data_IF_176008984561
#
_entry.id   IF_176008984561
#
_cell.length_a   1.000
_cell.length_b   1.000
_cell.length_c   1.000
_cell.angle_alpha   90.00
_cell.angle_beta   90.00
_cell.angle_gamma   90.00
#
_symmetry.space_group_name_H-M   'P 1'
#
loop_
_entity.id
_entity.type
_entity.pdbx_description
1 polymer ?
#
# COMPACT_ATOMS: atom_id res chain seq x y z
N UNK A 1 -8.81 36.33 -5.99
CA UNK A 1 -8.19 35.72 -5.08
C UNK A 1 -8.84 34.37 -5.22
N UNK A 2 -7.95 33.28 -5.35
CA UNK A 2 -8.33 32.10 -5.73
C UNK A 2 -7.77 30.80 -5.04
N UNK A 3 -8.63 30.17 -3.14
CA UNK A 3 -8.08 29.79 -2.55
C UNK A 3 -7.60 28.09 -3.11
N UNK A 4 -7.01 27.58 -2.61
CA UNK A 4 -6.36 26.05 -3.12
C UNK A 4 -6.90 25.32 -2.00
N UNK A 5 -7.28 24.31 -1.72
CA UNK A 5 -8.02 23.01 -0.63
C UNK A 5 -7.07 21.88 -0.24
N UNK A 6 -6.15 21.34 -1.62
CA UNK A 6 -5.99 20.02 -1.51
C UNK A 6 -4.52 19.84 -1.76
N UNK A 7 -4.00 21.15 -2.72
CA UNK A 7 -2.54 21.13 -2.72
C UNK A 7 -1.96 22.40 -2.72
N UNK A 8 -0.53 21.91 -1.94
CA UNK A 8 0.05 23.24 -1.23
C UNK A 8 0.22 24.62 -2.32
N UNK A 9 -0.32 25.67 -2.14
CA UNK A 9 0.37 26.92 -3.29
C UNK A 9 1.77 26.48 -3.74
N UNK A 10 2.28 26.50 -2.30
CA UNK A 10 4.14 26.81 -2.63
C UNK A 10 4.32 25.91 -3.77
N UNK A 11 4.12 24.38 -3.89
CA UNK A 11 4.17 23.62 -5.21
C UNK A 11 3.75 24.08 -6.18
N UNK A 12 2.78 25.17 -6.52
CA UNK A 12 1.81 25.59 -7.15
C UNK A 12 3.00 27.14 -7.91
N UNK A 13 3.31 27.63 -7.31
CA UNK A 13 4.29 28.66 -7.46
C UNK A 13 5.03 28.84 -8.52
N UNK A 14 5.59 27.71 -9.07
CA UNK A 14 6.96 27.95 -10.07
C UNK A 14 6.55 27.82 -11.29
N UNK A 15 5.09 26.56 -11.23
CA UNK A 15 4.26 26.48 -12.49
C UNK A 15 3.68 27.56 -13.13
N UNK A 16 2.96 28.46 -12.02
CA UNK A 16 2.05 29.47 -11.92
C UNK A 16 2.67 30.57 -12.50
N UNK A 17 4.12 31.27 -12.13
CA UNK A 17 4.88 31.82 -12.20
C UNK A 17 5.42 31.65 -13.90
N UNK A 18 5.68 30.74 -14.29
CA UNK A 18 6.34 29.88 -15.81
C UNK A 18 4.89 30.34 -16.65
N UNK A 19 3.89 29.94 -16.12
CA UNK A 19 2.41 30.03 -16.88
C UNK A 19 2.21 31.88 -17.27
N UNK A 20 2.39 32.30 -16.10
CA UNK A 20 2.35 33.95 -16.24
C UNK A 20 3.03 34.37 -16.88
N UNK A 21 4.44 34.24 -16.77
CA UNK A 21 5.47 35.04 -17.67
C UNK A 21 5.50 34.66 -19.40
N UNK A 22 4.91 33.49 -19.64
CA UNK A 22 4.67 33.19 -20.55
C UNK A 22 3.47 33.92 -21.55
N UNK A 23 2.69 34.37 -20.36
CA UNK A 23 1.18 35.14 -20.72
C UNK A 23 1.36 36.38 -20.49
N UNK A 24 2.03 37.07 -20.24
CA UNK A 24 2.15 38.31 -20.64
C UNK A 24 1.69 39.34 -19.29
N UNK A 25 2.65 39.72 -18.58
CA UNK A 25 2.07 41.00 -17.84
C UNK A 25 1.30 40.68 -16.78
N UNK A 26 1.51 40.42 -15.65
CA UNK A 26 0.58 40.06 -14.18
C UNK A 26 1.67 39.53 -13.00
N UNK A 27 1.42 39.41 -12.05
CA UNK A 27 2.06 39.00 -10.86
C UNK A 27 0.88 38.10 -10.14
N UNK A 28 1.86 36.97 -9.49
CA UNK A 28 1.39 35.92 -9.15
C UNK A 28 2.20 35.64 -7.59
N UNK A 29 1.20 36.27 -6.99
CA UNK A 29 1.97 35.86 -5.12
C UNK A 29 0.81 34.68 -4.60
N UNK A 30 1.51 34.18 -4.24
CA UNK A 30 0.88 33.15 -2.79
C UNK A 30 1.27 33.30 -1.34
N UNK A 31 0.02 33.36 -0.20
CA UNK A 31 0.39 33.09 0.82
C UNK A 31 0.20 31.87 1.50
N UNK A 32 1.23 31.30 2.23
CA UNK A 32 1.13 30.03 2.12
C UNK A 32 0.42 30.10 3.99
N UNK A 33 -0.11 30.86 4.81
CA UNK A 33 -0.47 30.66 6.24
C UNK A 33 -2.03 30.59 6.01
N UNK A 34 -2.80 30.72 4.75
CA UNK A 34 -3.80 30.71 4.40
C UNK A 34 -4.46 29.88 2.89
N UNK A 35 -2.93 29.44 2.47
CA UNK A 35 -2.70 28.71 1.12
C UNK A 35 -3.83 29.17 -0.15
N UNK A 36 -3.36 30.49 -0.50
CA UNK A 36 -4.26 31.45 -1.14
C UNK A 36 -2.99 31.85 -2.19
N UNK A 37 -3.81 32.16 -3.37
CA UNK A 37 -2.93 32.87 -4.65
C UNK A 37 -3.85 34.11 -4.75
N UNK A 38 -2.70 34.95 -5.00
CA UNK A 38 -3.64 36.36 -5.74
C UNK A 38 -2.71 36.78 -6.74
N UNK A 39 -3.80 36.84 -8.01
CA UNK A 39 -2.82 36.94 -9.15
C UNK A 39 -3.67 38.01 -9.58
N UNK A 40 -3.03 39.06 -10.22
CA UNK A 40 -3.06 40.18 -10.55
C UNK A 40 -2.73 40.35 -12.55
N UNK A 41 -3.01 40.77 -13.09
CA UNK A 41 -3.23 40.85 -14.34
C UNK A 41 -4.07 40.70 -15.87
N UNK A 42 -4.12 40.72 -16.77
CA UNK A 42 -5.23 40.39 -17.42
C UNK A 42 -6.37 39.84 -17.30
N UNK A 43 -7.49 39.90 -17.66
CA UNK A 43 -9.03 39.39 -17.18
C UNK A 43 -8.57 37.42 -17.86
N UNK A 44 -8.06 37.52 -19.39
CA UNK A 44 -7.96 36.27 -19.99
C UNK A 44 -6.78 35.04 -18.96
N UNK A 45 -5.72 35.90 -18.75
CA UNK A 45 -4.83 35.21 -18.23
C UNK A 45 -5.46 34.90 -16.66
N UNK A 46 -6.05 35.88 -15.82
CA UNK A 46 -6.56 35.47 -14.58
C UNK A 46 -7.98 34.31 -14.67
N UNK A 47 -8.36 34.06 -15.96
CA UNK A 47 -9.29 33.29 -16.15
C UNK A 47 -8.76 31.68 -16.02
N UNK A 48 -7.69 31.77 -17.02
CA UNK A 48 -7.11 30.72 -17.68
C UNK A 48 -6.31 30.12 -16.43
N UNK A 49 -5.53 31.29 -15.68
CA UNK A 49 -4.80 30.52 -14.35
C UNK A 49 -5.91 29.94 -13.20
N UNK A 50 -7.09 30.62 -13.02
CA UNK A 50 -8.00 29.67 -12.01
C UNK A 50 -8.69 28.91 -12.69
N UNK A 51 -8.93 28.23 -13.88
CA UNK A 51 -9.61 27.18 -14.54
C UNK A 51 -7.99 25.93 -14.44
N UNK A 52 -6.85 26.47 -14.43
CA UNK A 52 -5.77 25.27 -14.20
C UNK A 52 -5.71 25.30 -12.80
N UNK A 53 -5.61 25.83 -11.69
CA UNK A 53 -5.97 25.97 -10.56
C UNK A 53 -7.01 25.20 -10.10
N UNK A 54 -8.20 25.46 -10.22
CA UNK A 54 -9.11 24.32 -9.95
C UNK A 54 -8.92 22.86 -10.88
N UNK A 55 -8.56 22.85 -12.12
CA UNK A 55 -8.11 21.55 -12.34
C UNK A 55 -7.17 20.55 -11.50
N UNK A 56 -6.12 21.27 -11.25
CA UNK A 56 -4.97 20.75 -10.40
C UNK A 56 -5.29 20.56 -9.15
N UNK A 57 -6.48 21.39 -7.89
CA UNK A 57 -6.75 21.40 -6.66
C UNK A 57 -7.76 19.96 -6.66
N UNK A 58 -8.85 19.76 -7.74
CA UNK A 58 -9.41 18.37 -8.12
C UNK A 58 -8.50 17.61 -7.80
N UNK A 59 -7.18 17.49 -8.91
CA UNK A 59 -6.41 16.24 -8.82
C UNK A 59 -5.92 16.06 -7.43
N UNK A 60 -5.78 17.12 -7.09
CA UNK A 60 -4.67 16.89 -5.40
C UNK A 60 -5.76 16.40 -4.27
N UNK A 61 -7.21 15.96 -5.05
CA UNK A 61 -7.62 15.36 -3.73
C UNK A 61 -7.10 13.90 -3.15
N UNK A 62 -6.79 14.34 -1.94
CA UNK A 62 -6.67 12.97 -0.65
C UNK A 62 -7.40 12.50 0.13
N UNK A 63 -8.54 12.15 -0.15
CA UNK A 63 -9.65 11.60 0.74
C UNK A 63 -9.05 10.53 1.39
N UNK A 64 -9.26 10.14 2.66
CA UNK A 64 -8.95 8.86 3.38
C UNK A 64 -10.24 7.76 3.07
N UNK A 65 -10.15 6.50 2.90
CA UNK A 65 -10.97 5.71 3.04
C UNK A 65 -10.97 4.53 3.29
N UNK A 66 -11.21 3.78 4.36
CA UNK A 66 -11.76 2.31 4.93
C UNK A 66 -11.88 1.13 4.74
N UNK A 67 -10.76 0.50 4.21
CA UNK A 67 -11.58 -1.17 3.40
C UNK A 67 -11.07 -2.11 4.39
N UNK A 68 -12.14 -2.75 5.00
CA UNK A 68 -12.26 -4.09 5.86
C UNK A 68 -11.51 -5.12 5.23
N UNK A 69 -10.85 -5.97 5.93
CA UNK A 69 -10.53 -7.38 5.44
C UNK A 69 -11.72 -8.42 6.06
N UNK A 70 -11.39 -9.65 5.11
CA UNK A 70 -12.36 -10.77 5.81
C UNK A 70 -11.10 -12.04 5.79
N UNK A 71 -10.52 -11.93 5.53
CA UNK A 71 -9.50 -13.40 5.04
C UNK A 71 -7.94 -13.04 5.93
N UNK A 72 -7.75 -11.74 5.45
CA UNK A 72 -6.04 -11.90 5.54
C UNK A 72 -6.05 -10.55 6.58
N UNK A 73 -4.78 -10.49 7.50
CA UNK A 73 -4.25 -9.61 8.37
C UNK A 73 -3.49 -8.24 7.65
N UNK A 74 -3.92 -7.31 8.02
CA UNK A 74 -3.97 -6.29 7.66
C UNK A 74 -2.97 -5.47 7.22
N UNK A 75 -1.70 -6.10 9.09
CA UNK A 75 -0.84 -5.67 7.85
C UNK A 75 0.01 -6.42 7.79
N UNK A 76 -0.14 -7.63 6.59
CA UNK A 76 0.64 -8.57 5.97
C UNK A 76 0.32 -7.69 4.72
N UNK A 77 -1.14 -7.52 4.31
CA UNK A 77 -1.52 -6.69 3.39
C UNK A 77 -1.16 -5.43 2.99
N UNK A 78 -0.50 -4.54 3.64
CA UNK A 78 -0.28 -3.69 3.65
C UNK A 78 1.31 -3.50 3.32
N UNK A 79 2.37 -4.46 3.52
CA UNK A 79 3.47 -5.01 3.03
C UNK A 79 3.18 -5.68 1.91
N UNK A 80 2.47 -6.57 1.40
CA UNK A 80 2.47 -7.04 0.12
C UNK A 80 2.07 -5.96 -0.85
N UNK A 81 0.86 -4.98 -0.31
CA UNK A 81 0.64 -3.78 -1.48
C UNK A 81 1.73 -2.45 -1.65
N UNK A 82 2.74 -2.54 -0.44
CA UNK A 82 3.71 -1.84 -0.29
C UNK A 82 4.74 -2.04 -1.26
N UNK A 83 4.85 -3.42 -1.65
CA UNK A 83 6.13 -3.76 -1.85
C UNK A 83 5.92 -3.96 -3.70
N UNK A 84 4.54 -4.03 -4.07
CA UNK A 84 3.78 -4.08 -4.88
C UNK A 84 4.23 -2.81 -5.44
N UNK A 85 3.70 -1.48 -5.18
CA UNK A 85 3.50 -0.06 -5.12
C UNK A 85 5.34 0.22 -5.47
N UNK A 86 6.23 -0.30 -4.49
CA UNK A 86 7.21 0.39 -4.62
C UNK A 86 8.55 -0.14 -5.84
N UNK A 87 7.82 -1.11 -6.51
CA UNK A 87 8.39 -1.42 -7.82
C UNK A 87 7.80 -0.55 -8.73
N UNK A 88 6.63 0.09 -8.97
CA UNK A 88 6.14 0.40 -10.07
C UNK A 88 6.13 2.18 -10.40
N UNK A 89 6.46 2.88 -9.85
CA UNK A 89 5.68 4.48 -9.13
C UNK A 89 6.85 5.22 -8.41
N UNK A 90 7.83 4.62 -7.27
CA UNK A 90 8.33 5.82 -6.34
C UNK A 90 9.86 6.25 -7.47
N UNK A 91 9.81 6.28 -8.88
CA UNK A 91 10.86 7.28 -9.39
C UNK A 91 10.15 8.50 -9.89
N UNK A 92 8.98 8.27 -10.21
CA UNK A 92 8.80 9.33 -11.38
C UNK A 92 7.91 10.48 -10.60
N UNK A 93 6.96 10.08 -9.65
CA UNK A 93 5.53 10.57 -8.84
C UNK A 93 6.25 11.52 -7.64
N UNK A 94 5.56 12.85 -7.31
CA UNK A 94 6.14 13.48 -6.67
C UNK A 94 5.20 13.30 -5.10
N UNK A 95 6.73 12.29 -4.25
CA UNK A 95 6.03 12.26 -2.91
C UNK A 95 4.35 12.91 -2.25
N UNK A 96 3.89 13.51 -3.07
CA UNK A 96 2.66 14.03 -2.36
C UNK A 96 1.42 13.28 -2.78
N UNK A 97 1.98 12.99 -3.79
CA UNK A 97 0.90 12.62 -4.91
C UNK A 97 0.93 11.14 -4.73
N UNK A 98 1.58 10.30 -4.37
CA UNK A 98 2.29 9.14 -3.44
C UNK A 98 0.84 8.78 -2.68
N UNK A 99 0.28 7.27 -2.84
CA UNK A 99 -0.36 6.47 -1.76
C UNK A 99 0.28 6.41 -0.78
N UNK A 100 -0.74 6.63 0.77
CA UNK A 100 -0.14 6.04 1.92
C UNK A 100 -1.07 5.20 1.89
N UNK A 101 -0.96 4.49 2.86
CA UNK A 101 -1.64 2.95 3.45
C UNK A 101 -1.01 2.76 4.61
N UNK A 102 -1.97 2.37 5.99
CA UNK A 102 -1.66 2.15 6.77
C UNK A 102 -2.80 0.95 7.34
N UNK A 103 -1.91 0.43 8.17
CA UNK A 103 -3.11 -0.59 8.72
C UNK A 103 -3.71 -0.75 10.33
N UNK A 104 -4.95 -0.94 10.33
CA UNK A 104 -5.62 -0.52 11.67
C UNK A 104 -5.87 -2.77 12.24
N UNK A 105 -5.03 -2.85 12.93
CA UNK A 105 -5.07 -4.25 13.32
C UNK A 105 -6.16 -4.60 14.09
N UNK A 106 -6.97 -3.39 15.00
CA UNK A 106 -7.93 -3.40 16.15
C UNK A 106 -9.07 -3.58 14.95
N UNK A 107 -9.51 -3.52 14.47
CA UNK A 107 -10.86 -3.43 13.21
C UNK A 107 -9.98 -4.12 11.86
N UNK A 108 -8.94 -5.14 11.85
CA UNK A 108 -8.94 -5.65 10.73
C UNK A 108 -9.01 -4.93 9.31
N UNK A 109 -8.32 -4.07 9.26
CA UNK A 109 -8.85 -2.32 8.17
C UNK A 109 -7.64 -2.18 7.84
N UNK A 110 -7.76 -1.96 6.25
CA UNK A 110 -6.57 -0.84 5.70
C UNK A 110 -7.17 0.65 5.46
N UNK A 111 -6.75 1.41 5.92
CA UNK A 111 -6.49 2.95 5.74
C UNK A 111 -5.86 3.34 4.42
N UNK A 112 -6.47 3.94 3.41
CA UNK A 112 -5.99 4.02 1.82
C UNK A 112 -6.61 5.79 1.79
N UNK A 113 -4.93 6.64 1.58
CA UNK A 113 -5.05 7.62 1.23
C UNK A 113 -4.40 8.18 -0.52
N UNK A 114 -5.05 8.54 -1.04
CA UNK A 114 -4.73 9.27 -2.34
C UNK A 114 -5.56 9.49 -3.19
N UNK A 115 -5.23 9.72 -4.45
CA UNK A 115 -6.16 10.52 -5.29
C UNK A 115 -7.56 9.05 -5.35
N UNK A 116 -8.98 9.65 -5.66
CA UNK A 116 -9.56 8.18 -6.39
C UNK A 116 -9.47 7.41 -7.45
N UNK A 117 -8.87 7.83 -8.09
CA UNK A 117 -7.95 6.62 -8.85
C UNK A 117 -7.30 5.56 -8.49
N UNK A 118 -6.36 5.73 -7.34
CA UNK A 118 -5.23 5.24 -6.81
C UNK A 118 -6.24 4.47 -6.13
N UNK A 119 -7.32 5.11 -5.20
CA UNK A 119 -7.95 4.27 -4.21
C UNK A 119 -8.69 3.45 -4.98
N UNK A 120 -8.98 3.37 -6.18
CA UNK A 120 -10.12 2.27 -6.63
C UNK A 120 -9.03 1.26 -7.23
N UNK A 121 -7.94 1.57 -7.81
CA UNK A 121 -7.06 0.24 -8.08
C UNK A 121 -6.23 -0.14 -6.66
N UNK A 122 -6.26 0.08 -6.10
CA UNK A 122 -5.62 -0.28 -4.49
C UNK A 122 -7.00 -0.98 -3.83
N UNK A 123 -7.98 -0.73 -3.79
CA UNK A 123 -9.09 -1.51 -3.45
C UNK A 123 -9.90 -2.95 -3.97
N UNK A 124 -8.94 -2.68 -5.39
CA UNK A 124 -9.40 -4.02 -6.02
C UNK A 124 -8.55 -4.81 -6.21
N UNK A 125 -6.79 -4.62 -5.71
CA UNK A 125 -5.76 -5.23 -5.78
C UNK A 125 -6.30 -5.62 -4.32
N UNK A 126 -6.56 -5.07 -3.08
CA UNK A 126 -6.76 -5.50 -1.89
C UNK A 126 -8.27 -6.59 -1.92
N UNK A 127 -9.10 -6.66 -2.49
CA UNK A 127 -10.37 -7.64 -2.75
C UNK A 127 -9.68 -9.11 -3.52
N UNK A 128 -8.68 -8.71 -4.41
CA UNK A 128 -8.65 -9.66 -5.04
C UNK A 128 -7.28 -10.57 -4.20
N UNK A 129 -6.68 -9.93 -3.42
CA UNK A 129 -6.07 -10.34 -2.40
C UNK A 129 -6.31 -11.10 -1.16
N UNK A 130 -7.71 -10.73 -1.00
CA UNK A 130 -7.98 -11.00 0.31
C UNK A 130 -9.72 -12.02 -0.08
N UNK A 131 -9.00 -12.68 -0.83
CA UNK A 131 -9.90 -13.66 -1.31
C UNK A 131 -9.59 -15.17 -0.43
N UNK A 132 -10.58 -15.58 -0.13
CA UNK A 132 -9.88 -17.29 0.89
C UNK A 132 -8.86 -17.70 0.33
N UNK A 133 -7.71 -18.24 1.03
CA UNK A 133 -6.77 -18.82 0.49
C UNK A 133 -7.35 -20.32 0.19
N UNK A 134 -7.48 -20.78 -0.81
CA UNK A 134 -7.51 -21.81 -1.21
C UNK A 134 -6.74 -22.97 -0.20
N UNK A 135 -7.59 -24.00 0.70
CA UNK A 135 -7.10 -24.77 1.41
C UNK A 135 -5.90 -25.12 1.60
N UNK A 136 -4.71 -25.16 0.77
CA UNK A 136 -3.16 -25.48 0.87
C UNK A 136 -2.39 -24.43 2.01
N UNK A 137 -3.56 -24.32 3.29
CA UNK A 137 -2.81 -24.10 4.10
C UNK A 137 -1.80 -25.10 4.21
N UNK A 138 -0.62 -24.36 4.83
CA UNK A 138 0.81 -24.98 4.75
C UNK A 138 0.94 -25.85 6.38
N UNK A 139 -0.26 -26.39 6.80
CA UNK A 139 -0.59 -27.64 7.68
C UNK A 139 -1.26 -28.13 7.07
N UNK A 140 -1.13 -29.58 7.26
CA UNK A 140 -1.57 -30.82 6.76
C UNK A 140 -2.03 -31.54 7.92
N UNK A 141 -3.26 -32.09 8.43
CA UNK A 141 -3.48 -32.93 9.60
C UNK A 141 -3.53 -34.53 9.07
N UNK A 142 -2.88 -35.26 9.40
CA UNK A 142 -2.47 -36.50 9.07
C UNK A 142 -2.81 -37.03 9.77
N UNK A 143 -4.06 -37.99 9.64
CA UNK A 143 -4.61 -39.78 10.36
C UNK A 143 -3.76 -40.31 10.30
N UNK A 144 -3.29 -40.87 11.30
CA UNK A 144 -2.49 -42.13 11.85
C UNK A 144 -3.69 -43.39 11.85
N UNK A 145 -2.95 -44.19 11.19
CA UNK A 145 -4.22 -45.46 11.36
C UNK A 145 -3.57 -46.42 12.43
N UNK A 146 -2.40 -46.81 12.56
CA UNK A 146 -1.43 -47.75 13.08
C UNK A 146 -0.17 -47.40 13.96
N UNK A 147 -0.34 -46.07 13.83
CA UNK A 147 1.07 -45.60 14.75
C UNK A 147 0.57 -44.38 15.81
N UNK A 148 1.26 -44.33 17.12
CA UNK A 148 1.31 -43.18 17.38
C UNK A 148 1.44 -41.99 17.33
N UNK A 149 0.90 -40.71 17.31
CA UNK A 149 1.26 -39.68 16.88
C UNK A 149 2.64 -38.90 18.09
N UNK A 150 2.26 -39.67 18.94
CA UNK A 150 3.71 -38.82 19.91
C UNK A 150 4.98 -39.28 19.83
N UNK A 151 5.10 -41.04 19.19
CA UNK A 151 6.34 -41.48 19.16
C UNK A 151 6.63 -41.34 17.76
N UNK A 152 6.16 -40.90 17.04
CA UNK A 152 5.96 -40.48 15.60
C UNK A 152 6.79 -38.66 15.01
N UNK A 153 6.54 -37.63 16.28
CA UNK A 153 6.82 -36.85 16.18
C UNK A 153 8.26 -36.79 16.36
N UNK A 154 8.80 -37.13 16.93
CA UNK A 154 10.24 -37.18 17.65
C UNK A 154 11.04 -37.33 16.50
N UNK A 155 10.66 -39.21 15.49
CA UNK A 155 11.28 -39.05 14.30
C UNK A 155 10.90 -38.14 13.36
N UNK A 156 9.78 -37.81 13.06
CA UNK A 156 9.59 -36.53 11.82
C UNK A 156 10.21 -35.18 12.36
N UNK A 157 10.40 -34.88 13.12
CA UNK A 157 11.45 -33.50 13.77
C UNK A 157 12.95 -34.09 13.26
N UNK A 158 13.77 -35.10 13.63
CA UNK A 158 15.12 -35.03 13.37
C UNK A 158 14.99 -35.60 12.17
N UNK A 159 14.39 -35.76 11.18
CA UNK A 159 14.02 -36.07 9.43
C UNK A 159 13.87 -34.93 8.96
N UNK A 160 13.01 -33.76 9.29
CA UNK A 160 12.76 -32.33 9.06
C UNK A 160 13.72 -31.24 9.17
N UNK A 161 14.54 -31.52 10.22
CA UNK A 161 15.95 -31.11 10.76
C UNK A 161 16.81 -31.15 9.29
N UNK A 162 16.91 -32.25 9.14
CA UNK A 162 18.42 -33.27 8.40
C UNK A 162 17.61 -32.16 7.01
N UNK A 163 16.09 -32.70 6.89
CA UNK A 163 15.98 -32.24 5.28
C UNK A 163 16.05 -30.69 5.23
N UNK A 164 15.81 -29.67 5.79
CA UNK A 164 16.05 -28.49 5.63
C UNK A 164 17.07 -28.13 6.22
N UNK A 165 18.54 -28.91 6.45
CA UNK A 165 19.89 -28.22 6.38
C UNK A 165 20.43 -29.14 4.99
N UNK A 166 20.09 -30.18 4.50
CA UNK A 166 20.66 -30.85 3.13
C UNK A 166 19.91 -29.49 2.29
N UNK A 167 19.10 -29.07 2.44
CA UNK A 167 18.36 -28.01 1.12
C UNK A 167 18.61 -27.02 1.50
N UNK A 168 18.95 -26.33 2.58
CA UNK A 168 20.09 -25.44 2.62
C UNK A 168 21.80 -25.43 2.07
N UNK A 169 22.12 -26.49 1.80
CA UNK A 169 23.10 -26.67 1.33
C UNK A 169 23.90 -26.73 0.02
N UNK A 170 22.38 -26.45 -0.90
CA UNK A 170 22.39 -26.30 -2.82
C UNK A 170 21.43 -25.39 -2.67
N UNK A 171 21.47 -24.24 -2.47
CA UNK A 171 21.21 -23.07 -2.54
C UNK A 171 22.12 -21.24 -2.53
N UNK A 172 23.34 -21.02 -3.09
CA UNK A 172 24.26 -19.68 -3.07
C UNK A 172 22.94 -18.66 -2.34
N UNK A 173 23.24 -18.19 -1.53
CA UNK A 173 22.75 -16.30 -0.96
C UNK A 173 21.85 -15.78 -1.80
N UNK A 174 20.85 -16.40 -1.22
CA UNK A 174 19.49 -15.29 -1.38
C UNK A 174 18.46 -15.83 -0.26
N UNK A 175 18.31 -15.23 0.28
CA UNK A 175 16.95 -14.56 1.42
C UNK A 175 16.96 -16.22 2.40
N UNK A 176 17.23 -16.05 3.29
CA UNK A 176 16.85 -17.29 4.53
C UNK A 176 15.54 -16.33 4.76
N UNK A 177 14.21 -17.22 3.92
CA UNK A 177 13.17 -17.41 4.59
C UNK A 177 13.20 -18.91 5.59
N UNK A 178 13.28 -18.68 6.57
CA UNK A 178 13.18 -19.56 7.60
C UNK A 178 12.11 -20.48 7.43
N UNK A 179 12.48 -21.55 6.30
CA UNK A 179 10.95 -22.50 6.47
C UNK A 179 10.82 -23.60 7.59
N UNK A 180 10.62 -22.67 8.91
CA UNK A 180 10.57 -23.59 9.88
C UNK A 180 9.31 -24.81 9.82
N UNK A 181 9.39 -25.94 9.23
CA UNK A 181 8.37 -26.84 9.42
C UNK A 181 8.00 -27.34 11.06
N UNK A 182 7.09 -26.73 11.78
CA UNK A 182 6.24 -27.07 13.07
C UNK A 182 5.50 -28.61 12.92
N UNK A 183 6.03 -29.73 13.46
CA UNK A 183 4.81 -30.91 13.32
C UNK A 183 4.44 -31.08 15.00
N UNK A 184 3.74 -30.93 15.07
CA UNK A 184 2.46 -31.23 16.40
C UNK A 184 2.07 -32.64 16.64
N UNK A 185 1.97 -32.94 17.51
CA UNK A 185 0.72 -34.48 17.61
C UNK A 185 0.22 -33.96 18.84
N UNK A 186 -1.48 -34.48 18.31
CA UNK A 186 -2.77 -34.24 19.12
C UNK A 186 -2.62 -35.61 19.25
N UNK A 187 -3.64 -36.72 20.43
CA UNK A 187 -4.22 -37.60 20.75
C UNK A 187 -5.31 -37.17 20.08
N UNK A 188 -6.03 -38.33 19.75
CA UNK A 188 -7.39 -38.20 19.25
C UNK A 188 -8.38 -38.23 20.08
N UNK A 189 -9.05 -36.69 20.48
CA UNK A 189 -10.17 -36.53 21.38
C UNK A 189 -11.26 -36.87 21.06
N UNK A 190 -11.55 -38.54 20.69
CA UNK A 190 -13.18 -38.91 20.80
C UNK A 190 -14.16 -38.26 21.57
N UNK A 191 -15.59 -38.15 21.51
CA UNK A 191 -16.40 -37.41 22.12
C UNK A 191 -16.83 -38.43 23.15
#
# INVERSE_FOLDING_TARGET
MVAVRNVSVRELSPLLRQLNDNAGAGNVVHYDPANIILITGRAAVVNRLAEIIERVDKAGDKSVEVVELKNASAAEMVRIVEALNKTTDAKNTPAFLQPKLVADERTNSILISGDPQVRKRLRNVVQQLDKEMATTGNSQVVYLKNANAEDLVDVLKGVSDNLAKAKNAGKGAATASNNEVVISAHKAQTP
#
